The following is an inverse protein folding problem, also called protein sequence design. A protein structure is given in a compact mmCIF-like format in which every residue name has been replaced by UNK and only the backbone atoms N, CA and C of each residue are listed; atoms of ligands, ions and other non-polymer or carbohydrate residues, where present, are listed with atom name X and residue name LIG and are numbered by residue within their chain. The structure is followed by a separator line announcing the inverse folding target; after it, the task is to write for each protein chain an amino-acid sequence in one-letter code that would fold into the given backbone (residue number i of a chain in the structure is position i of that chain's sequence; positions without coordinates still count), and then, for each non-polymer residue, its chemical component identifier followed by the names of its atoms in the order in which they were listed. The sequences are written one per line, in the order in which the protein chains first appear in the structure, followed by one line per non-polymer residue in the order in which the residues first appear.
data_IF_277063419652
#
_entry.id   IF_277063419652
#
_cell.length_a   1.000
_cell.length_b   1.000
_cell.length_c   1.000
_cell.angle_alpha   90.00
_cell.angle_beta   90.00
_cell.angle_gamma   90.00
#
_symmetry.space_group_name_H-M   'P 1'
#
loop_
_entity.id
_entity.type
_entity.pdbx_description
1 polymer ?
#
# COMPACT_ATOMS: atom_id res chain seq x y z
N UNK A 1 11.91 3.70 14.50
CA UNK A 1 11.22 2.56 15.12
C UNK A 1 9.77 2.05 13.67
N UNK A 2 9.59 0.89 13.45
CA UNK A 2 8.86 0.55 12.03
C UNK A 2 7.34 0.45 12.96
N UNK A 3 6.36 0.81 12.52
CA UNK A 3 5.03 0.81 12.79
C UNK A 3 4.09 0.69 11.69
N UNK A 4 2.91 -0.37 11.58
CA UNK A 4 2.03 -0.64 10.64
C UNK A 4 0.35 -0.11 11.46
N UNK A 5 -0.11 0.02 10.05
CA UNK A 5 -1.70 0.22 10.36
C UNK A 5 -2.18 0.38 8.63
N UNK A 6 -3.29 -0.06 8.91
CA UNK A 6 -4.27 0.16 7.05
C UNK A 6 -5.79 1.24 7.93
N UNK A 7 -6.09 0.80 6.01
CA UNK A 7 -7.57 1.65 6.02
C UNK A 7 -8.08 3.04 6.69
N UNK A 8 -7.01 4.09 5.96
CA UNK A 8 -6.99 5.46 6.60
C UNK A 8 -8.04 5.80 5.79
N UNK A 9 -8.33 5.65 4.95
CA UNK A 9 -9.34 6.07 4.31
C UNK A 9 -9.45 7.50 4.35
N UNK A 10 -8.21 8.53 4.15
CA UNK A 10 -8.19 10.11 4.11
C UNK A 10 -8.56 10.58 5.55
N UNK A 11 -8.72 9.52 6.61
CA UNK A 11 -9.29 10.36 7.25
C UNK A 11 -7.90 10.92 8.79
N UNK A 12 -7.85 12.26 8.21
CA UNK A 12 -6.68 13.41 8.98
C UNK A 12 -6.99 13.24 10.65
N UNK A 13 -8.26 13.03 11.40
CA UNK A 13 -8.70 13.13 12.48
C UNK A 13 -7.82 11.81 13.11
N UNK A 14 -7.64 10.48 12.27
CA UNK A 14 -7.35 9.25 12.47
C UNK A 14 -5.15 9.84 13.57
N UNK A 15 -4.64 10.70 12.92
CA UNK A 15 -3.30 11.16 13.02
C UNK A 15 -3.75 12.27 13.90
N UNK A 16 -4.84 12.95 14.77
CA UNK A 16 -5.03 12.72 16.00
C UNK A 16 -4.79 13.01 17.12
N UNK A 17 -4.83 11.15 17.26
CA UNK A 17 -4.96 10.23 17.85
C UNK A 17 -3.37 10.15 18.88
N UNK A 18 -3.58 9.43 20.44
CA UNK A 18 -2.28 9.73 20.93
C UNK A 18 -1.35 8.74 20.31
N UNK A 19 -1.70 7.79 19.66
CA UNK A 19 -0.44 6.74 18.72
C UNK A 19 0.10 6.89 17.96
N UNK A 20 -0.38 7.95 17.10
CA UNK A 20 0.36 8.45 16.16
C UNK A 20 1.24 10.25 16.63
N UNK A 21 0.81 10.72 17.78
CA UNK A 21 1.52 11.65 18.30
C UNK A 21 2.81 11.72 18.75
N UNK A 22 2.76 10.15 19.40
CA UNK A 22 3.78 9.92 20.07
C UNK A 22 5.22 9.15 19.61
N UNK A 23 4.67 8.69 18.14
CA UNK A 23 5.79 8.71 16.89
C UNK A 23 6.85 10.11 17.14
N UNK A 24 8.09 9.61 16.81
CA UNK A 24 9.13 10.16 17.10
C UNK A 24 10.15 10.82 15.91
N UNK A 25 10.72 11.56 15.89
CA UNK A 25 12.07 11.98 15.06
C UNK A 25 12.79 10.23 14.43
N UNK A 26 12.93 10.02 13.35
CA UNK A 26 13.32 8.76 12.92
C UNK A 26 12.41 7.68 12.96
N UNK A 27 11.12 7.28 13.18
CA UNK A 27 10.27 6.53 13.15
C UNK A 27 9.55 6.86 11.85
N UNK A 28 8.93 5.48 11.78
CA UNK A 28 8.20 5.22 9.97
C UNK A 28 7.37 4.53 10.42
N UNK A 29 6.00 4.81 9.77
CA UNK A 29 4.58 4.52 10.07
C UNK A 29 4.12 4.22 8.31
N UNK A 30 3.96 2.53 8.32
CA UNK A 30 3.58 2.07 7.00
C UNK A 30 2.13 2.34 7.04
N UNK A 31 1.38 2.33 5.97
CA UNK A 31 -0.15 2.10 6.08
C UNK A 31 -0.76 1.36 4.93
N UNK A 32 -0.92 0.21 5.38
CA UNK A 32 -0.80 -1.34 4.59
C UNK A 32 -1.94 -1.13 3.62
N UNK A 33 -2.27 -0.14 2.50
CA UNK A 33 -3.35 0.13 1.80
C UNK A 33 -4.84 1.14 2.06
N UNK A 34 -5.24 1.25 1.77
CA UNK A 34 -6.40 2.60 2.18
C UNK A 34 -6.20 3.73 2.42
N UNK A 35 -4.63 4.13 1.76
CA UNK A 35 -4.04 5.55 2.32
C UNK A 35 -5.31 6.65 2.32
N UNK A 36 -5.88 7.11 0.98
CA UNK A 36 -6.93 7.70 0.69
C UNK A 36 -7.10 9.11 0.98
N UNK A 37 -5.91 9.49 0.78
CA UNK A 37 -5.44 11.56 0.93
C UNK A 37 -5.12 11.91 -0.19
N UNK A 38 -4.84 10.78 -1.28
CA UNK A 38 -4.84 11.17 -3.27
C UNK A 38 -6.19 10.23 -3.82
N UNK A 39 -6.88 11.46 -4.15
CA UNK A 39 -8.45 11.19 -5.08
C UNK A 39 -8.76 12.18 -6.36
N UNK A 40 -8.97 13.41 -5.30
CA UNK A 40 -9.49 14.28 -6.64
C UNK A 40 -8.11 15.11 -6.62
N UNK A 41 -6.50 15.47 -6.38
CA UNK A 41 -5.28 16.22 -6.48
C UNK A 41 -6.11 17.52 -6.33
N UNK A 42 -7.17 17.47 -5.42
CA UNK A 42 -8.11 19.30 -5.37
C UNK A 42 -6.91 20.19 -4.28
N UNK A 43 -7.32 21.33 -4.07
CA UNK A 43 -6.15 22.56 -3.06
C UNK A 43 -6.84 21.67 -1.48
N UNK A 44 -7.74 21.16 -1.12
CA UNK A 44 -7.87 20.77 0.29
C UNK A 44 -7.43 19.40 0.87
N UNK A 45 -7.03 18.25 -0.23
CA UNK A 45 -6.04 16.99 -0.45
C UNK A 45 -4.60 17.31 -0.11
N UNK A 46 -4.15 18.81 -1.23
CA UNK A 46 -3.10 18.89 -0.97
C UNK A 46 -2.88 19.82 0.13
N UNK A 47 -3.53 20.17 1.30
CA UNK A 47 -3.30 21.25 2.34
C UNK A 47 -3.42 20.03 3.38
N UNK A 48 -4.09 18.77 3.26
CA UNK A 48 -4.07 17.47 4.23
C UNK A 48 -2.34 17.09 4.22
N UNK A 49 -2.13 16.74 2.98
CA UNK A 49 -0.82 16.37 2.42
C UNK A 49 0.06 17.23 2.79
N UNK A 50 0.01 18.82 2.96
CA UNK A 50 1.16 18.98 3.51
C UNK A 50 0.91 19.57 4.90
N UNK A 51 0.09 19.17 5.77
CA UNK A 51 0.19 19.04 7.07
C UNK A 51 0.79 17.43 7.76
N UNK A 52 0.47 16.49 6.74
CA UNK A 52 1.32 15.23 6.84
C UNK A 52 2.71 15.01 6.09
N UNK A 53 3.38 16.31 5.23
CA UNK A 53 4.45 16.41 5.14
C UNK A 53 5.32 17.27 6.32
N UNK A 54 4.63 17.83 7.47
CA UNK A 54 5.37 18.26 8.61
C UNK A 54 5.47 17.08 9.44
N UNK A 55 5.16 16.07 9.58
CA UNK A 55 5.27 14.90 10.45
C UNK A 55 7.00 14.67 10.14
N UNK A 56 7.42 14.47 11.72
CA UNK A 56 8.59 14.05 12.00
C UNK A 56 9.01 12.99 11.88
N UNK A 57 8.11 12.03 11.72
CA UNK A 57 8.25 10.57 11.16
C UNK A 57 7.88 10.48 9.66
N UNK A 58 8.27 9.33 9.06
CA UNK A 58 7.95 8.93 7.23
C UNK A 58 6.70 8.35 7.49
N UNK A 59 6.04 8.73 6.40
CA UNK A 59 4.41 7.97 6.25
C UNK A 59 5.02 7.35 4.71
N UNK A 60 4.97 5.83 4.74
CA UNK A 60 4.95 4.99 4.17
C UNK A 60 3.69 4.50 3.80
N UNK A 61 3.22 4.05 2.23
CA UNK A 61 1.77 3.13 2.19
C UNK A 61 2.32 2.36 0.91
N UNK A 62 1.50 1.59 0.79
CA UNK A 62 1.16 0.66 -0.32
C UNK A 62 -0.37 0.99 -0.91
N UNK A 63 -0.54 0.77 -2.03
CA UNK A 63 -1.64 0.98 -2.24
C UNK A 63 -2.76 -0.19 -2.07
N UNK A 64 -4.28 0.01 -1.96
CA UNK A 64 -5.62 -0.71 -1.65
C UNK A 64 -6.19 -0.79 -2.47
N UNK A 65 -6.95 -1.28 -2.08
CA UNK A 65 -8.46 -1.17 -3.77
C UNK A 65 -8.83 0.37 -3.85
N UNK A 66 -8.98 0.86 -3.15
CA UNK A 66 -9.60 2.08 -3.15
C UNK A 66 -8.74 3.44 -3.34
N UNK A 67 -7.54 3.55 -4.19
CA UNK A 67 -6.69 4.16 -4.49
C UNK A 67 -6.64 4.84 -6.11
N UNK A 68 -6.51 6.14 -6.32
CA UNK A 68 -6.77 7.20 -7.53
C UNK A 68 -5.60 6.57 -8.27
N UNK A 69 -5.27 5.47 -8.56
CA UNK A 69 -4.17 4.84 -9.31
C UNK A 69 -3.42 5.82 -10.42
N UNK A 70 -4.52 6.95 -11.29
CA UNK A 70 -3.92 7.49 -12.41
C UNK A 70 -3.56 9.00 -11.81
N UNK A 71 -4.35 9.33 -10.31
CA UNK A 71 -3.23 10.52 -10.05
C UNK A 71 -2.53 10.07 -9.04
N UNK A 72 -2.19 8.69 -8.36
CA UNK A 72 -0.83 8.52 -7.67
C UNK A 72 0.14 8.39 -8.93
N UNK A 73 0.00 7.42 -10.16
CA UNK A 73 0.71 7.60 -11.19
C UNK A 73 1.58 8.77 -11.38
N UNK A 74 1.52 9.48 -11.71
CA UNK A 74 1.44 11.37 -11.73
C UNK A 74 2.40 11.41 -11.22
N UNK A 75 2.76 11.13 -9.60
CA UNK A 75 3.95 11.45 -8.82
C UNK A 75 5.22 10.89 -9.67
N UNK A 76 6.38 11.80 -9.21
CA UNK A 76 7.45 11.30 -9.31
C UNK A 76 8.25 10.25 -8.87
N UNK A 77 8.50 9.10 -9.52
CA UNK A 77 9.31 7.75 -9.12
C UNK A 77 10.60 8.02 -8.88
N UNK A 78 10.91 7.51 -7.36
CA UNK A 78 12.45 7.98 -7.37
C UNK A 78 12.97 6.98 -6.40
N UNK A 79 14.43 6.56 -6.31
CA UNK A 79 14.71 5.10 -5.63
C UNK A 79 14.85 5.76 -4.21
N UNK A 80 14.28 5.07 -3.52
CA UNK A 80 14.20 5.43 -1.70
C UNK A 80 13.78 4.05 -1.32
N UNK A 81 15.11 4.23 -0.51
CA UNK A 81 15.38 3.02 0.72
C UNK A 81 15.95 1.66 -0.03
N UNK A 82 16.19 1.44 -1.69
CA UNK A 82 16.56 0.69 -2.07
C UNK A 82 15.41 0.33 -3.29
N UNK A 83 14.43 1.12 -2.90
CA UNK A 83 12.69 0.79 -4.17
C UNK A 83 12.61 1.37 -4.93
N UNK A 84 12.11 0.95 -6.13
CA UNK A 84 11.46 2.08 -6.50
C UNK A 84 9.89 2.75 -6.12
N UNK A 85 9.74 4.17 -5.90
CA UNK A 85 8.88 5.10 -5.02
C UNK A 85 7.83 6.00 -5.17
N UNK A 86 6.79 6.14 -5.34
CA UNK A 86 6.13 7.54 -6.23
C UNK A 86 6.48 8.23 -4.70
N UNK A 87 7.20 9.41 -4.61
CA UNK A 87 7.44 10.50 -3.89
C UNK A 87 6.10 11.57 -4.01
N UNK A 88 5.24 11.81 -2.94
CA UNK A 88 4.65 12.58 -2.37
C UNK A 88 5.01 13.94 -1.71
N UNK A 89 5.45 13.89 -0.81
CA UNK A 89 6.06 14.74 -0.31
C UNK A 89 7.69 14.49 0.41
N UNK A 90 7.79 14.78 0.63
CA UNK A 90 9.95 14.78 1.61
C UNK A 90 9.64 13.77 2.34
N UNK A 91 8.85 13.49 3.35
CA UNK A 91 8.50 12.54 3.93
C UNK A 91 7.51 11.27 4.18
N UNK A 92 7.01 11.58 2.52
CA UNK A 92 5.43 10.51 2.74
C UNK A 92 5.66 9.69 1.08
N UNK A 93 6.22 8.60 1.22
CA UNK A 93 6.31 7.91 -0.22
C UNK A 93 4.90 6.78 -0.16
N UNK A 94 4.47 6.60 -1.47
CA UNK A 94 3.99 5.16 -1.70
C UNK A 94 5.13 4.22 -2.07
N UNK A 95 5.22 2.79 -1.55
CA UNK A 95 6.37 1.97 -2.04
C UNK A 95 5.60 1.12 -3.01
N UNK A 96 6.29 1.21 -4.25
CA UNK A 96 5.41 0.17 -5.45
C UNK A 96 5.43 -1.26 -5.39
N UNK A 97 4.33 -1.47 -6.06
CA UNK A 97 4.29 -2.75 -6.25
C UNK A 97 5.67 -3.70 -6.50
N UNK A 98 5.89 -5.22 -6.26
CA UNK A 98 6.80 -5.74 -6.36
C UNK A 98 7.82 -5.13 -5.71
N UNK A 99 8.63 -4.21 -4.79
CA UNK A 99 9.64 -3.71 -4.69
C UNK A 99 9.99 -4.24 -3.16
N UNK A 100 11.44 -3.87 -3.20
CA UNK A 100 12.32 -4.40 -1.77
C UNK A 100 12.47 -3.07 -1.16
N UNK A 101 12.37 -2.96 0.55
CA UNK A 101 12.40 -1.36 0.89
C UNK A 101 13.88 -1.90 1.79
N UNK A 102 14.77 -1.56 1.94
CA UNK A 102 15.40 -1.17 3.58
C UNK A 102 15.19 -0.75 4.26
N UNK A 103 14.53 -0.44 5.34
CA UNK A 103 13.97 0.30 6.33
C UNK A 103 14.40 0.04 7.62
N UNK A 104 14.87 1.22 8.26
CA UNK A 104 15.48 0.95 9.84
C UNK A 104 16.73 -0.36 9.79
N UNK A 105 17.03 -0.75 9.50
CA UNK A 105 18.12 -1.89 8.93
C UNK A 105 17.18 -3.17 8.83
N UNK A 106 15.91 -3.13 8.43
CA UNK A 106 14.65 -4.62 7.57
C UNK A 106 14.36 -4.64 6.73
N UNK A 107 14.49 -5.94 5.87
CA UNK A 107 13.92 -5.37 4.91
C UNK A 107 12.55 -5.71 4.26
N UNK A 108 11.46 -5.38 3.64
CA UNK A 108 10.19 -4.93 3.29
C UNK A 108 9.75 -5.64 2.11
N UNK A 109 9.18 -6.54 1.58
CA UNK A 109 8.72 -6.48 0.42
C UNK A 109 7.35 -5.77 0.38
N UNK A 110 6.98 -5.50 -0.87
CA UNK A 110 6.07 -5.03 -0.76
C UNK A 110 5.09 -5.00 -2.17
N UNK A 111 3.38 -5.59 -1.98
CA UNK A 111 2.75 -5.48 -3.08
C UNK A 111 1.11 -5.24 -2.44
N UNK A 112 0.90 -3.79 -2.76
CA UNK A 112 -0.20 -3.61 -2.84
C UNK A 112 -1.61 -4.21 -3.86
N UNK A 113 -2.45 -3.40 -3.86
CA UNK A 113 -3.74 -3.79 -4.36
C UNK A 113 -4.76 -5.37 -3.64
N UNK A 114 -5.72 -5.57 -4.26
CA UNK A 114 -6.70 -6.53 -3.97
C UNK A 114 -7.92 -6.70 -4.97
N UNK A 115 -8.50 -6.96 -4.66
CA UNK A 115 -9.97 -6.88 -5.28
C UNK A 115 -11.34 -6.91 -4.58
N UNK A 116 -11.79 -5.91 -5.49
CA UNK A 116 -13.31 -4.53 -4.38
C UNK A 116 -14.45 -6.06 -4.51
N UNK A 117 -15.01 -6.62 -3.72
CA UNK A 117 -16.94 -7.21 -4.05
C UNK A 117 -17.49 -6.73 -5.10
N UNK A 118 -17.08 -5.07 -4.94
CA UNK A 118 -18.33 -4.28 -6.25
C UNK A 118 -17.65 -4.37 -7.14
N UNK A 119 -16.49 -4.62 -7.53
CA UNK A 119 -16.26 -5.43 -9.12
C UNK A 119 -16.82 -5.24 -10.52
N UNK A 120 -17.66 -6.32 -10.06
CA UNK A 120 -18.34 -6.71 -10.94
C UNK A 120 -19.43 -5.75 -11.84
N UNK A 121 -20.21 -4.66 -10.56
CA UNK A 121 -20.89 -3.66 -10.42
C UNK A 121 -20.13 -2.23 -11.40
N UNK A 122 -19.33 -2.41 -11.25
CA UNK A 122 -17.99 -1.08 -11.74
C UNK A 122 -17.97 -1.87 -13.38
N UNK A 123 -17.89 -2.81 -13.76
CA UNK A 123 -17.85 -3.38 -14.71
C UNK A 123 -18.63 -2.25 -16.73
N UNK A 124 -19.48 -1.74 -15.99
CA UNK A 124 -19.99 -0.81 -17.25
C UNK A 124 -19.37 0.22 -17.40
N UNK A 125 -18.67 0.83 -16.67
CA UNK A 125 -18.29 2.47 -16.85
C UNK A 125 -16.65 2.74 -16.57
N UNK A 126 -15.99 2.14 -16.19
CA UNK A 126 -15.06 1.96 -15.40
C UNK A 126 -13.55 1.11 -15.78
N UNK A 127 -12.32 2.43 -16.10
CA UNK A 127 -10.99 1.84 -16.60
C UNK A 127 -10.33 1.58 -14.91
N UNK A 128 -11.13 1.90 -13.99
CA UNK A 128 -10.63 1.71 -12.18
C UNK A 128 -10.02 0.77 -11.83
N UNK A 129 -11.12 -0.34 -12.02
CA UNK A 129 -11.36 -1.78 -11.51
C UNK A 129 -9.59 -2.37 -12.16
N UNK A 130 -9.79 -2.54 -13.38
CA UNK A 130 -8.05 -3.06 -13.57
C UNK A 130 -6.80 -3.07 -12.64
N UNK A 131 -6.75 -1.55 -12.19
CA UNK A 131 -5.51 -0.95 -11.60
C UNK A 131 -5.58 -1.44 -9.89
N UNK A 132 -7.03 -2.26 -9.72
CA UNK A 132 -7.29 -2.42 -8.20
C UNK A 132 -6.32 -3.64 -7.97
N UNK A 133 -5.85 -4.48 -9.33
CA UNK A 133 -5.29 -5.69 -9.12
C UNK A 133 -3.60 -5.54 -9.96
N UNK A 134 -2.42 -5.91 -8.90
CA UNK A 134 -1.13 -5.87 -9.39
C UNK A 134 -0.93 -6.35 -10.90
N UNK A 135 -0.30 -5.90 -11.54
CA UNK A 135 -0.43 -6.42 -13.26
C UNK A 135 0.96 -7.51 -13.19
N UNK A 136 0.91 -8.38 -14.45
CA UNK A 136 1.62 -9.45 -14.49
C UNK A 136 3.26 -9.19 -14.38
N UNK A 137 3.44 -7.61 -14.86
CA UNK A 137 4.52 -7.06 -14.79
C UNK A 137 5.20 -6.73 -13.24
N UNK A 138 4.21 -6.57 -12.79
CA UNK A 138 4.53 -5.99 -11.30
C UNK A 138 4.88 -7.37 -10.54
N UNK A 139 4.12 -7.89 -10.55
CA UNK A 139 3.84 -9.24 -9.98
C UNK A 139 5.50 -10.14 -10.75
N UNK A 140 5.67 -10.42 -11.75
CA UNK A 140 7.55 -10.71 -12.48
C UNK A 140 8.38 -9.89 -11.62
N UNK A 141 8.26 -8.54 -11.81
CA UNK A 141 9.72 -8.16 -10.95
C UNK A 141 9.13 -7.89 -9.61
N UNK A 142 8.29 -8.08 -8.63
CA UNK A 142 8.42 -8.89 -7.80
C UNK A 142 8.92 -10.26 -7.28
N UNK A 143 8.67 -11.62 -7.98
CA UNK A 143 9.06 -12.57 -7.89
C UNK A 143 11.10 -12.20 -8.09
N UNK A 144 11.39 -11.87 -9.49
CA UNK A 144 12.81 -11.06 -9.49
C UNK A 144 13.45 -10.70 -8.39
N UNK A 145 12.74 -9.40 -7.82
CA UNK A 145 13.40 -8.85 -6.84
C UNK A 145 13.71 -9.89 -5.51
N UNK A 146 12.17 -10.53 -5.16
CA UNK A 146 12.71 -11.91 -3.72
C UNK A 146 13.72 -12.94 -4.57
N UNK A 147 14.03 -13.21 -5.52
CA UNK A 147 14.86 -14.00 -6.20
C UNK A 147 16.17 -13.26 -5.85
N UNK A 148 16.68 -12.33 -6.39
CA UNK A 148 17.82 -10.99 -6.20
C UNK A 148 18.32 -10.88 -4.25
N UNK A 149 17.26 -11.40 -3.86
CA UNK A 149 17.28 -11.66 -2.01
C UNK A 149 17.31 -12.65 -1.75
N UNK A 150 17.37 -13.65 -2.18
CA UNK A 150 17.22 -15.25 -1.93
C UNK A 150 16.11 -15.84 -1.37
N UNK A 151 15.15 -15.00 -1.52
CA UNK A 151 13.42 -15.06 -0.57
C UNK A 151 13.93 -14.33 0.49
N UNK A 152 14.88 -14.22 1.14
CA UNK A 152 14.88 -13.55 2.82
C UNK A 152 14.74 -11.86 2.57
N UNK A 153 13.37 -11.96 3.40
CA UNK A 153 13.02 -10.01 3.53
C UNK A 153 12.56 -10.86 4.99
N UNK A 154 12.28 -9.62 5.69
CA UNK A 154 12.06 -9.57 6.92
C UNK A 154 10.37 -9.09 7.38
N UNK A 155 10.04 -8.53 6.62
CA UNK A 155 8.52 -8.55 6.44
C UNK A 155 8.01 -8.38 4.93
N UNK A 156 6.87 -8.63 4.98
CA UNK A 156 5.92 -8.28 3.53
C UNK A 156 4.76 -7.30 4.15
N UNK A 157 4.68 -6.85 3.38
CA UNK A 157 3.37 -5.71 4.01
C UNK A 157 2.89 -5.46 2.66
N UNK A 158 1.54 -6.10 2.39
CA UNK A 158 0.38 -6.29 1.55
C UNK A 158 -1.17 -5.55 1.73
N UNK A 159 -1.94 -5.07 1.49
CA UNK A 159 -3.60 -4.75 1.62
C UNK A 159 -4.23 -5.91 1.69
N UNK A 160 -4.01 -7.01 0.63
CA UNK A 160 -4.80 -8.47 0.77
C UNK A 160 -3.99 -9.10 1.56
N UNK A 161 -4.83 -10.16 1.90
CA UNK A 161 -4.21 -11.16 2.72
C UNK A 161 -3.83 -12.45 1.38
N UNK A 162 -2.36 -12.94 1.63
CA UNK A 162 -2.80 -14.89 1.19
C UNK A 162 -4.00 -14.89 0.94
N UNK A 163 -3.78 -16.36 -0.18
CA UNK A 163 -5.41 -17.26 -0.30
C UNK A 163 -5.60 -17.76 1.49
N UNK A 164 -4.01 -18.62 2.18
CA UNK A 164 -4.00 -19.11 2.80
C UNK A 164 -4.69 -18.46 3.62
N UNK A 165 -4.37 -17.43 4.35
CA UNK A 165 -4.82 -16.36 5.34
C UNK A 165 -6.49 -16.11 4.83
N UNK A 166 -6.44 -15.38 3.90
CA UNK A 166 -8.08 -15.22 3.18
C UNK A 166 -8.87 -16.44 3.55
N UNK A 167 -8.61 -17.84 3.58
CA UNK A 167 -9.49 -18.69 3.64
C UNK A 167 -9.36 -19.31 5.50
N UNK A 168 -8.36 -19.30 6.07
CA UNK A 168 -8.32 -19.04 7.58
C UNK A 168 -9.48 -18.08 8.00
N UNK A 169 -9.44 -16.37 7.76
CA UNK A 169 -10.64 -15.43 8.11
C UNK A 169 -11.45 -15.73 8.04
N UNK A 170 -12.00 -16.20 6.54
CA UNK A 170 -13.43 -16.71 6.06
C UNK A 170 -13.90 -18.34 6.32
N UNK A 171 -13.29 -18.94 7.37
CA UNK A 171 -14.14 -20.17 8.12
C UNK A 171 -15.56 -20.35 8.34
N UNK A 172 -16.02 -19.22 8.80
CA UNK A 172 -17.27 -19.02 9.30
C UNK A 172 -18.26 -18.12 8.38
N UNK A 173 -17.70 -18.10 7.58
CA UNK A 173 -18.86 -17.03 5.82
C UNK A 173 -19.20 -18.75 5.16
N UNK A 174 -20.71 -18.55 5.04
CA UNK A 174 -20.93 -19.82 4.28
C UNK A 174 -20.92 -18.93 2.99
N UNK A 175 -20.55 -17.95 2.41
CA UNK A 175 -20.70 -17.62 1.10
C UNK A 175 -19.12 -18.35 0.60
N UNK A 176 -19.68 -18.11 -1.15
CA UNK A 176 -17.69 -18.82 -1.65
C UNK A 176 -16.87 -17.34 -1.40
N UNK A 177 -15.73 -18.50 -1.23
CA UNK A 177 -14.43 -17.53 -1.20
C UNK A 177 -14.05 -17.51 -2.69
N UNK A 178 -13.48 -16.08 -3.14
CA UNK A 178 -13.04 -15.10 -4.26
C UNK A 178 -11.65 -15.17 -4.09
N UNK A 179 -11.08 -15.97 -5.01
CA UNK A 179 -9.13 -15.79 -4.29
C UNK A 179 -8.78 -15.22 -5.73
N UNK A 180 -8.08 -14.75 -5.80
CA UNK A 180 -7.66 -13.69 -6.90
C UNK A 180 -6.22 -14.15 -7.03
N UNK A 181 -5.80 -13.53 -8.28
CA UNK A 181 -4.01 -14.48 -8.74
C UNK A 181 -3.31 -13.50 -7.70
N UNK A 182 -3.64 -12.43 -7.28
CA UNK A 182 -2.62 -11.96 -6.08
C UNK A 182 -3.04 -12.99 -4.71
N UNK A 183 -3.74 -13.16 -4.87
CA UNK A 183 -3.74 -13.95 -3.27
C UNK A 183 -2.92 -15.33 -3.41
N UNK A 184 -3.12 -15.48 -4.70
CA UNK A 184 -2.26 -17.19 -5.29
C UNK A 184 -0.66 -17.02 -5.10
N UNK A 185 -0.77 -15.50 -5.36
CA UNK A 185 0.97 -15.09 -5.82
C UNK A 185 1.45 -14.82 -4.23
N UNK A 186 0.82 -14.35 -3.43
CA UNK A 186 1.16 -14.12 -1.84
C UNK A 186 1.17 -15.52 -1.19
N UNK A 187 1.44 -16.87 -1.90
CA UNK A 187 1.66 -18.32 -1.24
C UNK A 187 2.49 -18.88 -0.64
#
# INVERSE_FOLDING_TARGET
MVYATGDMHGDYALFSQKKFKNLKEGDTLIVCGDFGFIWRGDSKEKKILDKLGRKKYKILFVDGTHENFDLLARYPIVNFAGGKAHKIRDNIYHLMRGQIFEIEGEKYFTMGGGESPDADMRLEHDTWSRAELPTQEEMREGAENLEKYKYKVDYIITHEPSQKIKNFLRLKDNEPLTVSGLNAYLQ
#
